data_IF_871860473304
#
_entry.id   IF_871860473304
#
_cell.length_a   1.000
_cell.length_b   1.000
_cell.length_c   1.000
_cell.angle_alpha   90.00
_cell.angle_beta   90.00
_cell.angle_gamma   90.00
#
_symmetry.space_group_name_H-M   'P 1'
#
loop_
_entity.id
_entity.type
_entity.pdbx_description
1 polymer ?
#
# COMPACT_ATOMS: atom_id res chain seq x y z
N UNK A 1 -28.57 45.03 4.57
CA UNK A 1 -29.42 45.70 4.29
C UNK A 1 -30.78 45.04 4.47
N UNK A 2 -31.98 45.12 4.84
CA UNK A 2 -32.97 44.60 4.59
C UNK A 2 -33.73 45.03 2.92
N UNK A 3 -34.39 43.75 2.86
CA UNK A 3 -34.81 43.54 1.69
C UNK A 3 -36.05 45.50 1.47
N UNK A 4 -36.14 45.90 2.67
CA UNK A 4 -36.90 47.32 2.48
C UNK A 4 -36.51 48.77 1.70
N UNK A 5 -35.26 48.46 1.26
CA UNK A 5 -34.57 49.77 0.71
C UNK A 5 -34.08 50.05 -0.42
N UNK A 6 -35.11 48.77 -1.29
CA UNK A 6 -34.76 48.79 -2.63
C UNK A 6 -36.03 49.26 -3.10
N UNK A 7 -35.68 50.71 -4.19
CA UNK A 7 -36.85 50.96 -5.38
C UNK A 7 -37.67 49.73 -5.73
N UNK A 8 -39.05 49.88 -5.65
CA UNK A 8 -39.81 48.60 -5.41
C UNK A 8 -40.02 48.44 -7.52
N UNK A 9 -39.41 49.62 -8.12
CA UNK A 9 -39.29 49.42 -9.55
C UNK A 9 -38.46 48.60 -10.41
N UNK A 10 -37.66 49.06 -9.49
CA UNK A 10 -36.09 48.31 -9.68
C UNK A 10 -36.04 46.57 -9.54
N UNK A 11 -36.80 46.20 -8.63
CA UNK A 11 -36.55 44.50 -8.00
C UNK A 11 -37.55 44.00 -8.98
N UNK A 12 -38.84 44.95 -9.77
CA UNK A 12 -40.25 44.60 -10.51
C UNK A 12 -39.01 44.36 -11.95
N UNK A 13 -38.24 45.43 -12.41
CA UNK A 13 -36.95 45.21 -13.38
C UNK A 13 -36.58 43.88 -13.34
N UNK A 14 -35.80 43.87 -12.50
CA UNK A 14 -34.82 42.53 -12.12
C UNK A 14 -35.66 41.58 -11.88
N UNK A 15 -37.26 41.03 -12.16
CA UNK A 15 -37.64 40.04 -12.61
C UNK A 15 -37.67 39.85 -13.91
N UNK A 16 -37.77 40.87 -14.55
CA UNK A 16 -37.99 40.91 -15.72
C UNK A 16 -37.11 39.81 -16.63
N UNK A 17 -37.83 39.11 -17.92
CA UNK A 17 -36.26 38.14 -19.03
C UNK A 17 -35.15 38.29 -18.66
N UNK A 18 -34.93 39.66 -19.40
CA UNK A 18 -33.82 40.48 -19.54
C UNK A 18 -32.88 40.20 -18.90
N UNK A 19 -33.25 41.39 -17.90
CA UNK A 19 -32.73 41.62 -16.31
C UNK A 19 -32.34 40.28 -15.77
N UNK A 20 -33.55 39.38 -15.43
CA UNK A 20 -32.77 38.07 -15.01
C UNK A 20 -31.72 37.33 -15.30
N UNK A 21 -31.54 37.20 -16.81
CA UNK A 21 -30.40 36.51 -17.20
C UNK A 21 -29.02 37.15 -16.92
N UNK A 22 -29.12 38.49 -17.16
CA UNK A 22 -27.89 39.20 -16.50
C UNK A 22 -27.74 39.03 -15.01
N UNK A 23 -28.65 39.42 -13.84
CA UNK A 23 -28.49 38.86 -12.77
C UNK A 23 -27.61 37.66 -12.48
N UNK A 24 -28.29 36.53 -13.34
CA UNK A 24 -27.96 35.14 -13.14
C UNK A 24 -26.69 34.80 -13.28
N UNK A 25 -26.13 35.24 -14.91
CA UNK A 25 -24.87 35.30 -14.66
C UNK A 25 -23.58 36.05 -13.75
N UNK A 26 -24.50 37.57 -13.39
CA UNK A 26 -23.56 37.92 -12.37
C UNK A 26 -23.44 36.77 -11.01
N UNK A 27 -24.29 36.42 -10.57
CA UNK A 27 -24.12 35.71 -9.64
C UNK A 27 -23.68 34.60 -10.01
N UNK A 28 -23.58 33.79 -10.85
CA UNK A 28 -22.81 32.95 -11.30
C UNK A 28 -20.92 33.02 -11.48
N UNK A 29 -20.90 34.27 -11.91
CA UNK A 29 -19.53 35.01 -12.01
C UNK A 29 -19.06 35.10 -10.34
N UNK A 30 -20.10 35.70 -9.73
CA UNK A 30 -19.09 36.24 -8.36
C UNK A 30 -18.96 34.77 -7.59
N UNK A 31 -20.04 33.66 -7.32
CA UNK A 31 -19.58 32.45 -6.68
C UNK A 31 -18.43 32.10 -7.34
N UNK A 32 -18.05 32.33 -8.64
CA UNK A 32 -16.98 31.59 -9.33
C UNK A 32 -15.77 32.06 -8.95
N UNK A 33 -15.87 33.61 -8.78
CA UNK A 33 -14.75 34.37 -8.80
C UNK A 33 -14.24 35.24 -7.51
N UNK A 34 -15.50 35.72 -6.82
CA UNK A 34 -15.69 36.35 -5.76
C UNK A 34 -16.29 37.66 -6.18
N UNK A 35 -16.12 38.11 -7.33
CA UNK A 35 -16.05 39.59 -8.14
C UNK A 35 -16.50 39.54 -9.42
N UNK A 36 -17.05 40.20 -10.14
CA UNK A 36 -17.57 40.56 -11.35
C UNK A 36 -17.14 41.69 -11.94
N UNK A 37 -16.18 41.80 -12.93
CA UNK A 37 -15.50 42.64 -14.03
C UNK A 37 -15.76 42.12 -15.47
N UNK A 38 -15.31 43.09 -16.42
CA UNK A 38 -15.41 43.21 -17.47
C UNK A 38 -16.69 42.88 -18.52
N UNK A 39 -16.84 41.65 -19.65
CA UNK A 39 -17.71 41.81 -20.67
C UNK A 39 -18.52 40.88 -20.28
N UNK A 40 -20.04 40.83 -19.95
CA UNK A 40 -21.08 39.79 -19.57
C UNK A 40 -21.76 39.15 -20.41
N UNK A 41 -21.21 37.93 -20.96
CA UNK A 41 -21.62 36.93 -21.87
C UNK A 41 -23.17 36.26 -21.59
N UNK A 42 -24.17 37.17 -22.21
CA UNK A 42 -25.24 36.31 -22.31
C UNK A 42 -26.29 36.69 -23.52
N UNK A 43 -27.00 35.72 -23.57
CA UNK A 43 -27.74 35.50 -24.87
C UNK A 43 -28.97 36.38 -24.71
N UNK A 44 -29.10 37.64 -25.33
CA UNK A 44 -30.51 37.48 -25.27
C UNK A 44 -31.63 38.24 -26.04
N UNK A 45 -32.48 37.92 -26.62
CA UNK A 45 -33.51 38.17 -27.45
C UNK A 45 -33.66 39.92 -27.52
N UNK A 46 -34.60 40.11 -28.48
CA UNK A 46 -34.60 41.90 -28.94
C UNK A 46 -36.18 42.37 -27.59
N UNK A 47 -36.39 41.26 -27.31
CA UNK A 47 -37.42 41.79 -26.19
C UNK A 47 -36.81 41.95 -25.29
N UNK A 48 -36.04 40.96 -24.74
CA UNK A 48 -34.76 41.24 -23.07
C UNK A 48 -34.12 42.24 -23.35
N UNK A 49 -33.52 42.57 -24.67
CA UNK A 49 -32.56 43.70 -24.86
C UNK A 49 -33.13 45.03 -24.71
N UNK A 50 -34.41 45.29 -24.94
CA UNK A 50 -35.06 46.39 -24.92
C UNK A 50 -35.32 46.40 -23.33
N UNK A 51 -35.76 45.01 -22.61
CA UNK A 51 -35.51 45.20 -20.44
C UNK A 51 -34.90 45.69 -20.61
N UNK A 52 -33.53 44.98 -20.75
CA UNK A 52 -31.99 45.54 -20.09
C UNK A 52 -31.78 47.03 -20.52
N UNK A 53 -32.05 47.56 -21.77
CA UNK A 53 -32.02 48.39 -22.03
C UNK A 53 -32.70 49.76 -21.35
N UNK A 54 -34.04 49.58 -20.54
CA UNK A 54 -34.60 50.57 -19.91
C UNK A 54 -33.37 50.80 -18.66
N UNK A 55 -32.64 50.92 -18.30
CA UNK A 55 -31.34 51.27 -17.23
C UNK A 55 -30.15 51.32 -17.98
N UNK A 56 -29.63 50.76 -19.33
CA UNK A 56 -28.17 51.28 -19.94
C UNK A 56 -28.45 52.46 -21.02
N UNK A 57 -29.97 52.27 -21.52
CA UNK A 57 -30.52 53.47 -22.11
C UNK A 57 -30.09 52.90 -23.98
N UNK A 58 -31.56 53.58 -24.73
CA UNK A 58 -31.52 53.64 -26.27
C UNK A 58 -30.17 53.29 -27.01
N UNK A 59 -28.78 54.50 -26.62
CA UNK A 59 -27.83 54.00 -27.41
C UNK A 59 -27.22 52.65 -27.52
N UNK A 60 -27.35 52.12 -25.72
CA UNK A 60 -27.13 50.56 -25.75
C UNK A 60 -27.68 49.51 -26.68
N UNK A 61 -29.28 49.51 -26.66
CA UNK A 61 -30.02 48.71 -27.30
C UNK A 61 -29.60 48.67 -28.53
N UNK A 62 -29.58 49.57 -29.45
CA UNK A 62 -29.10 49.89 -31.26
C UNK A 62 -27.80 49.68 -31.40
N UNK A 63 -26.95 49.25 -30.35
CA UNK A 63 -25.41 49.11 -30.73
C UNK A 63 -24.86 47.69 -31.04
N UNK A 64 -25.97 47.22 -30.84
CA UNK A 64 -25.27 45.24 -30.49
C UNK A 64 -23.64 45.38 -29.81
N UNK A 65 -23.65 45.52 -29.19
CA UNK A 65 -22.49 45.41 -28.27
C UNK A 65 -23.13 44.32 -26.55
N UNK A 66 -22.11 43.88 -26.38
CA UNK A 66 -22.34 43.03 -25.36
C UNK A 66 -22.95 44.01 -23.78
N UNK A 67 -22.84 43.34 -22.71
CA UNK A 67 -23.29 43.55 -21.33
C UNK A 67 -21.95 44.15 -20.72
N UNK A 68 -21.29 45.57 -20.72
CA UNK A 68 -20.35 45.39 -20.18
C UNK A 68 -20.50 45.92 -18.16
N UNK A 69 -19.97 45.55 -17.47
CA UNK A 69 -20.08 45.18 -16.20
C UNK A 69 -20.08 47.00 -15.65
N UNK A 70 -19.02 47.82 -16.20
CA UNK A 70 -18.96 48.95 -15.52
C UNK A 70 -20.01 49.87 -16.04
N UNK A 71 -20.72 50.19 -17.59
CA UNK A 71 -21.67 51.05 -17.52
C UNK A 71 -22.92 50.58 -16.60
N UNK A 72 -23.49 49.26 -16.65
CA UNK A 72 -24.08 48.50 -15.63
C UNK A 72 -23.91 49.06 -14.04
N UNK A 73 -22.93 48.77 -13.50
CA UNK A 73 -22.59 49.17 -12.44
C UNK A 73 -22.89 50.85 -12.50
N UNK A 74 -22.43 51.99 -13.38
CA UNK A 74 -23.03 53.05 -13.42
C UNK A 74 -24.29 53.78 -13.14
N UNK A 75 -25.29 52.90 -13.71
CA UNK A 75 -26.69 52.83 -13.91
C UNK A 75 -27.00 52.43 -12.61
N UNK A 76 -26.78 51.84 -12.19
CA UNK A 76 -27.29 51.33 -10.66
C UNK A 76 -26.87 52.10 -9.72
N UNK A 77 -25.33 52.87 -9.78
CA UNK A 77 -25.13 53.93 -8.95
C UNK A 77 -26.08 54.89 -8.70
N UNK A 78 -26.32 55.63 -9.28
CA UNK A 78 -27.44 56.29 -10.02
C UNK A 78 -29.07 56.42 -8.94
N UNK A 79 -29.05 54.94 -8.27
CA UNK A 79 -29.68 54.07 -7.68
C UNK A 79 -29.23 54.13 -6.41
N UNK A 80 -28.14 54.22 -5.73
CA UNK A 80 -27.84 53.95 -4.51
C UNK A 80 -27.43 52.43 -4.26
N UNK A 81 -27.58 51.62 -5.74
CA UNK A 81 -27.59 49.92 -6.15
C UNK A 81 -26.11 49.53 -6.16
N UNK A 82 -25.58 48.34 -5.95
CA UNK A 82 -24.39 47.84 -6.67
C UNK A 82 -24.79 46.51 -7.10
N UNK A 83 -24.48 46.30 -8.50
CA UNK A 83 -24.64 44.72 -9.07
C UNK A 83 -24.79 43.78 -7.82
N UNK A 84 -23.83 43.40 -6.91
CA UNK A 84 -23.50 42.80 -6.17
C UNK A 84 -24.95 42.52 -5.10
N UNK A 85 -25.71 43.84 -4.59
CA UNK A 85 -27.00 43.88 -3.86
C UNK A 85 -27.73 43.30 -4.62
N UNK A 86 -28.21 43.69 -5.54
CA UNK A 86 -28.80 43.07 -6.83
C UNK A 86 -29.36 41.65 -7.21
N UNK A 87 -27.66 41.27 -7.42
CA UNK A 87 -28.08 39.89 -7.55
C UNK A 87 -28.08 39.29 -5.77
N UNK A 88 -28.30 39.67 -4.65
CA UNK A 88 -28.23 39.22 -3.39
C UNK A 88 -29.86 39.13 -3.61
N UNK A 89 -30.85 40.29 -3.96
CA UNK A 89 -32.28 40.06 -4.15
C UNK A 89 -32.58 38.92 -4.46
N UNK A 90 -32.23 38.09 -5.58
CA UNK A 90 -32.13 36.86 -5.76
C UNK A 90 -31.82 35.72 -5.26
N UNK A 91 -31.52 35.76 -4.07
CA UNK A 91 -31.15 34.61 -3.35
C UNK A 91 -29.89 34.70 -2.89
N UNK A 92 -29.63 34.02 -2.05
CA UNK A 92 -27.71 34.38 -1.32
C UNK A 92 -27.37 33.87 -2.40
N UNK A 93 -25.98 34.54 -2.69
CA UNK A 93 -24.46 34.61 -3.32
C UNK A 93 -23.52 33.11 -2.34
N UNK A 94 -24.04 32.28 -2.85
CA UNK A 94 -22.67 31.48 -2.03
C UNK A 94 -21.45 32.01 -2.65
N UNK A 95 -20.40 31.52 -1.93
CA UNK A 95 -18.87 32.07 -2.33
C UNK A 95 -18.17 30.69 -2.67
N UNK A 96 -18.24 29.81 -3.72
CA UNK A 96 -17.87 29.18 -3.97
C UNK A 96 -16.19 28.54 -3.59
N UNK A 97 -15.67 30.17 -3.68
CA UNK A 97 -14.50 30.05 -3.75
C UNK A 97 -13.98 29.90 -2.30
N UNK A 98 -14.85 30.89 -1.24
CA UNK A 98 -14.28 30.56 0.13
C UNK A 98 -14.67 29.18 0.51
N UNK A 99 -15.73 28.34 0.13
CA UNK A 99 -16.19 27.22 0.23
C UNK A 99 -14.99 25.95 -0.05
N UNK A 100 -14.52 26.47 -1.47
CA UNK A 100 -13.25 25.22 -2.11
C UNK A 100 -12.13 25.41 -0.82
N UNK A 101 -11.79 27.30 -0.80
CA UNK A 101 -10.67 27.32 -0.33
C UNK A 101 -10.36 26.90 1.76
N UNK A 102 -11.78 26.48 2.07
CA UNK A 102 -12.23 25.77 3.28
C UNK A 102 -12.51 24.33 3.23
N UNK A 103 -12.59 23.72 2.12
CA UNK A 103 -12.47 22.34 1.83
C UNK A 103 -10.95 22.03 2.09
N UNK A 104 -10.41 22.59 1.00
CA UNK A 104 -8.64 22.57 0.41
C UNK A 104 -7.83 22.84 1.82
N UNK A 105 -8.28 23.28 2.75
CA UNK A 105 -7.43 23.85 3.99
C UNK A 105 -7.59 22.63 5.35
N UNK A 106 -9.22 22.39 5.16
CA UNK A 106 -9.63 21.21 5.42
C UNK A 106 -8.85 19.83 5.61
N UNK A 107 -8.78 19.70 4.21
CA UNK A 107 -8.15 18.41 3.65
C UNK A 107 -6.23 18.64 3.96
N UNK A 108 -5.91 19.81 3.47
CA UNK A 108 -4.58 20.03 4.52
C UNK A 108 -4.10 19.59 5.57
N UNK A 109 -5.22 20.35 6.45
CA UNK A 109 -5.13 20.09 7.82
C UNK A 109 -4.99 18.38 8.38
N UNK A 110 -6.23 17.66 7.82
CA UNK A 110 -6.18 16.24 8.32
C UNK A 110 -5.02 15.11 7.89
N UNK A 111 -4.41 15.77 6.52
CA UNK A 111 -3.31 15.22 6.00
C UNK A 111 -2.11 15.10 6.70
N UNK A 112 -1.63 16.68 7.36
CA UNK A 112 -0.52 17.30 8.43
C UNK A 112 -1.14 16.52 9.80
N UNK A 113 -2.32 16.39 9.57
CA UNK A 113 -2.27 15.46 11.78
C UNK A 113 -2.60 13.95 11.67
N UNK A 114 -3.00 13.04 10.22
CA UNK A 114 -2.68 11.91 9.72
C UNK A 114 -0.95 11.85 9.84
N UNK A 115 0.14 12.65 9.13
CA UNK A 115 1.39 12.12 9.33
C UNK A 115 1.59 12.70 10.38
N UNK A 116 1.63 13.32 11.22
CA UNK A 116 2.14 13.86 12.35
C UNK A 116 1.88 12.71 13.43
N UNK A 117 0.39 11.89 13.44
CA UNK A 117 0.06 10.76 14.21
C UNK A 117 1.56 9.68 13.91
N UNK A 118 1.85 9.37 12.82
CA UNK A 118 2.62 8.56 11.84
C UNK A 118 3.53 8.79 12.24
N UNK A 119 4.20 9.58 12.16
CA UNK A 119 5.62 10.04 13.04
C UNK A 119 5.61 10.09 14.33
N UNK A 120 4.83 10.37 15.29
CA UNK A 120 4.67 10.68 16.83
C UNK A 120 4.76 9.12 16.84
N UNK A 121 4.18 7.71 16.11
CA UNK A 121 4.15 6.35 15.99
C UNK A 121 6.04 5.93 15.85
N UNK A 122 6.88 7.16 15.80
CA UNK A 122 8.47 6.51 15.62
C UNK A 122 8.44 5.64 13.67
N UNK A 123 7.22 6.41 12.96
CA UNK A 123 6.91 6.13 11.62
C UNK A 123 8.20 6.76 10.98
N UNK A 124 9.34 6.64 10.05
CA UNK A 124 9.69 7.61 9.19
C UNK A 124 9.15 8.53 8.35
N UNK A 125 9.15 9.66 8.10
CA UNK A 125 8.33 10.44 7.63
C UNK A 125 8.22 10.64 6.28
N UNK A 126 8.97 9.95 5.22
CA UNK A 126 9.48 9.36 3.79
C UNK A 126 8.18 8.30 3.69
N UNK A 127 8.67 6.87 5.13
CA UNK A 127 7.60 5.84 4.40
C UNK A 127 5.92 6.53 5.02
N UNK A 128 5.25 7.21 5.96
CA UNK A 128 4.35 8.17 6.78
C UNK A 128 3.70 8.73 5.51
N UNK A 129 4.72 9.55 4.50
CA UNK A 129 4.31 10.29 3.27
C UNK A 129 3.29 9.42 2.01
N UNK A 130 4.50 8.38 2.04
CA UNK A 130 4.24 7.12 0.88
C UNK A 130 2.57 6.96 1.06
N UNK A 131 3.00 6.29 2.36
CA UNK A 131 1.89 5.22 3.01
C UNK A 131 0.47 6.39 2.94
N UNK A 132 0.45 7.58 3.02
CA UNK A 132 -0.84 8.31 2.99
C UNK A 132 -1.52 8.62 1.40
N UNK A 133 -0.40 8.78 0.62
CA UNK A 133 -0.23 9.05 -0.58
C UNK A 133 -1.33 7.14 -1.85
N UNK A 134 -1.03 6.66 -0.72
CA UNK A 134 -1.77 5.45 -1.41
C UNK A 134 -3.04 5.24 -1.85
N UNK A 135 -3.43 4.81 -3.18
CA UNK A 135 -4.79 5.41 -3.69
C UNK A 135 -6.08 4.26 -2.32
N UNK A 136 -5.85 3.09 -1.80
CA UNK A 136 -6.33 2.24 -0.93
C UNK A 136 -6.53 3.21 0.16
N UNK A 137 -6.02 4.62 0.46
CA UNK A 137 -6.22 4.88 1.52
C UNK A 137 -7.46 5.96 1.81
N UNK A 138 -8.13 6.42 2.51
CA UNK A 138 -9.37 7.18 2.56
C UNK A 138 -8.75 8.62 1.63
N UNK A 139 -9.90 9.09 1.16
CA UNK A 139 -9.22 11.31 0.91
C UNK A 139 -9.38 11.92 1.97
N UNK A 140 -8.80 11.98 1.95
CA UNK A 140 -8.82 13.63 3.14
C UNK A 140 -10.19 14.86 3.08
N UNK A 141 -10.30 15.37 3.86
CA UNK A 141 -11.44 16.40 4.30
C UNK A 141 -13.01 15.29 5.08
N UNK A 142 -12.79 14.16 5.54
CA UNK A 142 -13.85 13.24 5.79
C UNK A 142 -13.57 12.94 6.97
N UNK A 143 -12.14 13.61 7.98
CA UNK A 143 -11.98 13.23 9.47
C UNK A 143 -11.76 11.15 8.88
N UNK A 144 -11.95 10.28 8.16
CA UNK A 144 -11.70 9.12 7.89
C UNK A 144 -10.27 8.61 7.55
N UNK A 145 -9.51 9.58 6.93
CA UNK A 145 -8.15 9.50 6.44
C UNK A 145 -7.22 9.56 8.21
N UNK A 146 -7.68 10.30 8.71
CA UNK A 146 -6.94 10.92 10.17
C UNK A 146 -7.35 9.69 11.36
N UNK A 147 -8.17 9.25 10.87
CA UNK A 147 -9.49 7.89 12.08
C UNK A 147 -8.09 6.89 11.85
N UNK A 148 -8.01 6.31 10.70
CA UNK A 148 -7.16 5.36 10.17
C UNK A 148 -5.91 5.06 10.93
N UNK A 149 -5.12 6.46 10.10
CA UNK A 149 -3.63 6.73 10.81
C UNK A 149 -3.89 6.82 11.86
N UNK A 150 -4.60 7.04 13.14
CA UNK A 150 -4.94 6.72 14.33
C UNK A 150 -4.60 5.46 14.70
N UNK A 151 -5.49 4.85 14.35
CA UNK A 151 -5.70 2.82 14.44
C UNK A 151 -4.46 2.40 14.28
N UNK A 152 -3.60 2.53 12.94
CA UNK A 152 -2.46 2.49 12.61
C UNK A 152 -1.08 2.59 13.31
N UNK A 153 -1.39 4.06 13.97
CA UNK A 153 -0.11 4.56 14.58
C UNK A 153 -0.52 3.83 15.91
N UNK A 154 -1.70 3.08 16.55
CA UNK A 154 -2.06 2.49 17.53
C UNK A 154 -1.65 1.29 17.71
N UNK A 155 -1.59 0.64 16.70
CA UNK A 155 -1.05 -0.96 16.61
C UNK A 155 0.01 -0.33 16.27
N UNK A 156 0.47 0.06 15.77
CA UNK A 156 2.38 0.26 15.35
C UNK A 156 3.35 0.50 17.03
N UNK A 157 2.94 0.86 17.40
CA UNK A 157 3.15 1.12 19.21
C UNK A 157 3.23 0.07 19.87
N UNK A 158 2.71 -0.90 19.04
CA UNK A 158 2.22 -2.48 20.20
C UNK A 158 2.41 -3.20 19.13
N UNK A 159 2.99 -3.15 18.59
CA UNK A 159 4.08 -4.25 17.82
C UNK A 159 4.90 -5.09 18.39
N UNK A 160 5.10 -6.19 18.48
CA UNK A 160 6.83 -6.54 19.21
C UNK A 160 8.14 -6.31 18.73
N UNK A 161 8.80 -5.89 19.87
CA UNK A 161 10.20 -6.06 19.76
C UNK A 161 10.65 -7.89 19.91
N UNK A 162 11.72 -7.31 18.94
CA UNK A 162 12.75 -8.41 18.70
C UNK A 162 12.94 -9.16 19.92
N UNK A 163 13.12 -8.56 21.35
CA UNK A 163 13.23 -9.50 22.00
C UNK A 163 11.93 -10.21 22.90
N UNK A 164 10.80 -10.02 22.54
CA UNK A 164 9.62 -9.98 22.76
C UNK A 164 9.43 -11.73 22.18
N UNK A 165 9.85 -12.37 21.57
CA UNK A 165 9.97 -13.34 20.50
C UNK A 165 8.04 -13.10 19.78
N UNK A 166 7.80 -14.39 18.42
CA UNK A 166 6.74 -14.22 18.13
C UNK A 166 5.25 -14.54 18.70
N UNK A 167 4.77 -13.39 18.26
CA UNK A 167 2.73 -13.50 18.64
C UNK A 167 1.94 -13.93 17.96
N UNK A 168 1.14 -14.21 17.63
CA UNK A 168 -0.13 -14.61 16.96
C UNK A 168 -1.11 -13.80 16.80
N UNK A 169 -1.06 -13.60 14.98
CA UNK A 169 -2.02 -12.58 14.26
C UNK A 169 -3.21 -12.45 15.18
N UNK A 170 -3.83 -13.11 15.05
CA UNK A 170 -5.58 -13.21 15.97
C UNK A 170 -5.61 -13.11 17.10
N UNK A 171 -4.52 -13.12 18.44
CA UNK A 171 -4.60 -12.99 19.67
C UNK A 171 -3.73 -11.94 19.82
N UNK A 172 -2.78 -11.02 18.86
CA UNK A 172 -2.50 -9.57 18.93
C UNK A 172 -3.40 -8.60 18.49
N UNK A 173 -4.24 -9.04 17.15
CA UNK A 173 -5.49 -8.52 16.89
C UNK A 173 -6.53 -8.57 18.21
N UNK A 174 -6.94 -9.50 18.71
CA UNK A 174 -7.77 -9.51 19.76
C UNK A 174 -7.32 -8.69 21.31
N UNK A 175 -5.69 -8.19 21.07
CA UNK A 175 -5.32 -7.59 22.25
C UNK A 175 -5.72 -6.25 22.01
N UNK A 176 -5.14 -5.86 21.10
CA UNK A 176 -5.29 -4.65 20.53
C UNK A 176 -6.35 -3.95 19.93
N UNK A 177 -7.42 -5.00 19.62
CA UNK A 177 -9.08 -4.39 18.79
C UNK A 177 -9.69 -5.19 19.37
N UNK A 178 -10.04 -5.80 20.67
CA UNK A 178 -10.72 -6.79 21.07
C UNK A 178 -11.78 -7.44 20.00
N UNK A 179 -10.84 -7.59 18.83
CA UNK A 179 -11.90 -8.20 17.57
C UNK A 179 -10.28 -9.30 16.95
N UNK A 180 -10.40 -10.39 17.08
CA UNK A 180 -9.41 -11.28 16.40
C UNK A 180 -9.16 -11.30 15.20
N UNK A 181 -9.78 -11.03 14.48
CA UNK A 181 -10.31 -10.86 13.01
C UNK A 181 -10.38 -9.44 12.06
N UNK A 182 -9.74 -8.49 13.82
CA UNK A 182 -9.79 -7.10 13.12
C UNK A 182 -8.30 -6.50 12.41
N UNK A 183 -7.59 -7.39 12.32
CA UNK A 183 -6.44 -7.56 11.18
C UNK A 183 -6.38 -8.02 10.16
N UNK A 184 -7.19 -9.08 9.46
CA UNK A 184 -7.24 -10.16 8.72
C UNK A 184 -6.80 -9.47 7.18
N UNK A 185 -6.93 -10.48 6.11
CA UNK A 185 -6.02 -9.62 5.23
C UNK A 185 -7.40 -8.84 3.83
N UNK A 186 -8.80 -9.49 4.20
CA UNK A 186 -9.77 -9.08 3.98
C UNK A 186 -10.59 -7.25 4.65
N UNK A 187 -9.43 -7.34 5.39
CA UNK A 187 -9.97 -6.01 6.93
C UNK A 187 -9.39 -5.04 6.36
N UNK A 188 -9.71 -3.20 5.89
CA UNK A 188 -9.24 -2.64 5.34
C UNK A 188 -7.87 -1.89 5.86
N UNK A 189 -8.30 -2.11 7.06
CA UNK A 189 -7.05 -1.97 8.43
C UNK A 189 -6.18 -2.78 8.25
N UNK A 190 -6.20 -4.08 8.30
CA UNK A 190 -5.11 -5.52 8.61
C UNK A 190 -4.30 -5.20 7.09
N UNK A 191 -4.88 -5.07 5.97
CA UNK A 191 -4.09 -4.14 5.01
C UNK A 191 -3.42 -3.39 4.86
N UNK A 192 -3.72 -2.22 5.28
CA UNK A 192 -3.40 -0.67 6.14
C UNK A 192 -2.00 -1.17 6.49
N UNK A 193 -2.51 -1.55 7.88
CA UNK A 193 -1.34 -2.45 8.44
C UNK A 193 0.05 -2.86 8.00
N UNK A 194 -0.29 -4.02 6.99
CA UNK A 194 0.30 -4.84 6.52
C UNK A 194 1.36 -4.02 5.33
N UNK A 195 0.70 -3.05 4.52
CA UNK A 195 0.94 -2.63 3.68
C UNK A 195 2.39 -1.28 3.94
N UNK A 196 1.85 -0.40 5.53
CA UNK A 196 2.75 -0.11 6.23
C UNK A 196 4.39 -0.78 6.97
N UNK A 197 3.95 -1.83 6.79
CA UNK A 197 5.24 -2.69 7.59
C UNK A 197 5.81 -3.18 6.55
N UNK A 198 5.46 -3.42 5.28
CA UNK A 198 6.40 -3.78 4.26
C UNK A 198 7.11 -2.25 3.44
N UNK A 199 6.34 -1.17 3.56
CA UNK A 199 7.17 -0.45 3.17
C UNK A 199 8.08 0.42 4.14
N UNK A 200 7.46 0.20 5.54
CA UNK A 200 8.83 0.10 7.03
C UNK A 200 9.74 -0.99 6.41
N UNK A 201 10.09 -2.08 6.35
CA UNK A 201 11.08 -3.25 6.22
C UNK A 201 11.96 -2.66 4.77
N UNK A 202 11.25 -2.16 3.85
CA UNK A 202 11.79 -1.73 2.32
C UNK A 202 12.84 -0.52 2.97
N UNK A 203 12.28 0.25 3.29
CA UNK A 203 12.90 1.42 3.84
C UNK A 203 14.17 1.10 4.91
N UNK A 204 14.00 0.07 5.98
CA UNK A 204 14.89 -0.05 7.00
C UNK A 204 16.29 -0.98 5.73
N UNK A 205 15.80 -1.45 5.12
CA UNK A 205 16.86 -2.29 4.35
C UNK A 205 17.64 -0.94 3.26
N UNK A 206 16.65 0.08 3.23
CA UNK A 206 17.69 0.88 2.07
C UNK A 206 16.65 1.96 2.15
N UNK A 207 17.37 3.28 2.97
CA UNK A 207 16.58 4.10 2.93
C UNK A 207 16.24 5.03 1.66
N UNK A 208 17.36 4.99 0.62
CA UNK A 208 17.14 5.64 -0.57
C UNK A 208 16.07 4.92 -1.56
N UNK A 209 15.91 3.91 -1.29
CA UNK A 209 14.67 2.74 -2.05
C UNK A 209 13.35 3.56 -2.74
N UNK A 210 13.02 3.58 -3.81
CA UNK A 210 11.87 3.81 -4.39
C UNK A 210 10.82 2.91 -3.77
N UNK A 211 10.17 3.10 -3.04
CA UNK A 211 8.85 2.62 -2.33
C UNK A 211 7.54 2.03 -2.88
N UNK A 212 7.36 3.32 -4.18
CA UNK A 212 6.39 2.81 -4.82
C UNK A 212 6.55 1.85 -5.76
N UNK A 213 8.08 1.54 -6.33
CA UNK A 213 8.65 0.70 -7.03
C UNK A 213 8.85 -0.96 -6.32
N UNK A 214 9.08 -0.45 -4.97
CA UNK A 214 9.37 -1.77 -4.74
C UNK A 214 7.91 -2.57 -3.97
N UNK A 215 7.02 -1.75 -2.73
CA UNK A 215 5.82 -2.25 -2.66
C UNK A 215 5.05 -2.56 -3.44
N UNK A 216 4.20 -3.36 -4.20
CA UNK A 216 3.03 -3.40 -4.44
C UNK A 216 1.63 -3.81 -3.43
N UNK A 217 0.98 -2.54 -2.94
CA UNK A 217 0.12 -3.08 -2.21
C UNK A 217 -1.04 -4.20 -2.29
N UNK A 218 -1.57 -4.81 -3.63
CA UNK A 218 -1.74 -6.02 -4.40
C UNK A 218 -0.99 -7.44 -4.07
N UNK A 219 0.39 -7.13 -4.17
CA UNK A 219 1.17 -8.46 -3.57
C UNK A 219 0.91 -8.96 -2.19
N UNK A 220 0.85 -7.94 -1.30
CA UNK A 220 0.75 -8.55 0.06
C UNK A 220 -0.03 -9.20 0.81
N UNK A 221 -1.03 -8.85 0.29
CA UNK A 221 -2.42 -9.87 0.13
C UNK A 221 -2.48 -10.96 -0.30
N UNK A 222 -1.53 -12.07 -0.78
CA UNK A 222 -0.90 -13.09 -0.92
C UNK A 222 -1.01 -13.93 -0.11
N UNK A 223 -0.88 -15.10 0.19
CA UNK A 223 -0.89 -15.63 1.34
C UNK A 223 0.98 -15.86 2.03
N UNK A 224 1.67 -16.21 1.28
CA UNK A 224 3.05 -15.82 1.91
C UNK A 224 3.17 -14.80 2.38
N UNK A 225 3.24 -13.90 0.92
CA UNK A 225 3.43 -12.25 1.28
C UNK A 225 3.09 -11.49 2.52
N UNK A 226 2.14 -11.87 2.82
CA UNK A 226 0.92 -12.12 3.78
C UNK A 226 2.03 -12.48 5.24
N UNK A 227 1.73 -13.66 4.95
CA UNK A 227 3.07 -14.55 6.38
C UNK A 227 4.14 -13.40 6.49
N UNK A 228 5.27 -13.06 5.69
CA UNK A 228 6.63 -13.05 5.80
C UNK A 228 6.03 -11.35 5.95
N UNK A 229 5.33 -10.69 6.07
CA UNK A 229 5.10 -9.39 6.39
C UNK A 229 4.67 -8.80 7.56
N UNK A 230 3.65 -9.83 8.47
CA UNK A 230 3.76 -10.14 9.22
C UNK A 230 4.72 -10.26 10.46
N UNK A 231 5.47 -11.26 9.99
CA UNK A 231 6.95 -12.11 10.91
C UNK A 231 7.72 -11.10 10.79
N UNK A 232 7.78 -9.99 10.09
CA UNK A 232 8.87 -9.21 9.98
C UNK A 232 8.87 -7.98 11.19
N UNK A 233 7.92 -8.13 11.53
CA UNK A 233 7.51 -7.35 12.81
C UNK A 233 7.17 -7.91 14.15
N UNK A 234 7.61 -9.66 14.31
CA UNK A 234 7.26 -10.78 15.46
C UNK A 234 5.78 -10.89 15.71
N UNK A 235 4.80 -10.55 14.40
CA UNK A 235 3.59 -11.18 14.70
C UNK A 235 3.54 -12.58 13.27
N UNK A 236 3.43 -13.54 14.12
CA UNK A 236 2.89 -14.77 13.50
C UNK A 236 1.64 -15.10 13.07
N UNK A 237 1.53 -15.24 11.51
CA UNK A 237 0.05 -15.70 11.04
C UNK A 237 -0.56 -17.05 11.26
N UNK A 238 0.54 -17.67 11.16
CA UNK A 238 0.43 -19.36 11.45
C UNK A 238 2.11 -19.83 11.29
N UNK A 239 2.14 -20.80 12.47
CA UNK A 239 3.45 -21.22 12.51
C UNK A 239 3.81 -22.34 12.71
N UNK A 240 2.96 -23.14 13.13
CA UNK A 240 2.42 -24.53 13.09
C UNK A 240 2.60 -25.10 11.29
N UNK A 241 1.92 -24.58 10.60
CA UNK A 241 1.46 -24.87 9.10
C UNK A 241 2.95 -24.01 8.17
N UNK A 242 3.37 -23.30 8.59
CA UNK A 242 4.97 -22.45 7.88
C UNK A 242 5.64 -23.56 8.16
N UNK A 243 6.12 -24.84 7.17
CA UNK A 243 6.93 -26.06 7.36
C UNK A 243 8.54 -25.80 6.15
N UNK A 244 9.59 -26.59 6.56
CA UNK A 244 10.29 -26.65 5.89
C UNK A 244 10.42 -28.06 5.91
N UNK A 245 11.34 -29.08 4.92
CA UNK A 245 11.44 -30.38 4.87
C UNK A 245 12.58 -30.44 5.11
N UNK A 246 13.44 -31.23 5.52
CA UNK A 246 15.01 -31.29 6.00
C UNK A 246 15.19 -32.77 5.78
N UNK A 247 16.68 -33.03 5.15
CA UNK A 247 17.26 -34.68 5.52
C UNK A 247 18.59 -34.14 5.83
N UNK A 248 19.11 -35.00 7.25
CA UNK A 248 20.64 -34.95 7.58
C UNK A 248 20.83 -33.91 7.86
N UNK A 249 20.07 -32.51 7.97
CA UNK A 249 20.69 -31.78 8.51
C UNK A 249 20.57 -31.55 10.21
N UNK A 250 21.80 -31.41 10.49
CA UNK A 250 22.45 -31.77 11.95
C UNK A 250 22.06 -30.02 12.32
N UNK A 251 21.69 -29.48 13.82
CA UNK A 251 21.96 -28.66 14.26
C UNK A 251 22.13 -28.46 15.44
N UNK A 252 23.04 -27.49 15.80
CA UNK A 252 23.33 -27.19 17.58
C UNK A 252 22.20 -26.13 18.17
N UNK A 253 22.24 -25.81 19.92
CA UNK A 253 21.65 -24.96 20.02
C UNK A 253 20.62 -25.45 21.40
N UNK A 254 19.43 -24.24 21.21
CA UNK A 254 18.26 -25.07 22.28
C UNK A 254 17.00 -24.85 21.58
N UNK A 255 17.29 -24.31 20.47
CA UNK A 255 15.32 -24.59 19.41
C UNK A 255 15.07 -25.94 19.43
N UNK A 256 13.67 -26.10 19.73
CA UNK A 256 13.11 -27.08 19.33
C UNK A 256 13.49 -27.95 18.47
N UNK A 257 14.04 -27.42 16.98
CA UNK A 257 14.51 -27.84 15.66
C UNK A 257 15.72 -29.25 16.10
N UNK A 258 16.80 -28.45 17.20
CA UNK A 258 17.64 -28.96 17.44
C UNK A 258 17.44 -31.12 17.50
N UNK A 259 16.79 -30.96 18.47
CA UNK A 259 16.73 -32.03 18.52
C UNK A 259 15.95 -33.19 18.01
N UNK A 260 14.68 -32.52 17.36
CA UNK A 260 14.30 -33.21 16.15
C UNK A 260 14.92 -33.79 14.92
N UNK A 261 15.78 -32.53 14.31
CA UNK A 261 16.47 -32.43 13.36
C UNK A 261 17.64 -33.80 13.70
N UNK A 262 18.06 -33.69 14.91
CA UNK A 262 19.17 -34.94 15.13
C UNK A 262 18.52 -36.14 15.17
N UNK A 263 17.42 -36.67 15.89
CA UNK A 263 17.04 -37.20 15.62
C UNK A 263 16.15 -38.24 14.35
N UNK A 264 15.88 -37.41 13.54
CA UNK A 264 15.48 -37.80 12.06
C UNK A 264 16.73 -38.33 11.49
N UNK A 265 17.99 -37.40 11.39
CA UNK A 265 19.06 -37.70 10.94
C UNK A 265 20.12 -38.98 11.07
N UNK A 266 20.04 -39.46 12.18
CA UNK A 266 20.48 -40.74 12.78
C UNK A 266 20.04 -41.65 12.15
N UNK A 267 18.87 -41.80 11.91
CA UNK A 267 18.27 -42.62 10.76
C UNK A 267 17.90 -42.49 9.49
N UNK A 268 18.54 -41.44 9.13
CA UNK A 268 18.36 -40.87 7.68
C UNK A 268 16.55 -40.56 7.20
N UNK A 269 16.47 -40.22 7.94
CA UNK A 269 14.80 -40.04 7.76
C UNK A 269 14.81 -38.30 7.15
N UNK A 270 13.62 -38.09 6.45
CA UNK A 270 13.15 -37.00 6.11
C UNK A 270 12.24 -36.23 7.35
N UNK A 271 12.56 -34.77 7.61
CA UNK A 271 11.81 -34.37 8.82
C UNK A 271 11.34 -33.01 8.49
N UNK A 272 9.78 -33.01 8.89
CA UNK A 272 8.94 -31.35 9.05
C UNK A 272 9.57 -30.64 10.19
N UNK A 273 10.54 -29.53 9.59
CA UNK A 273 10.61 -28.35 11.02
C UNK A 273 9.57 -27.14 10.89
N UNK A 274 8.63 -26.73 11.91
CA UNK A 274 8.26 -25.85 11.66
C UNK A 274 8.34 -24.42 12.07
N UNK A 275 8.06 -23.48 11.35
CA UNK A 275 8.35 -22.23 11.97
C UNK A 275 8.90 -21.90 13.58
N UNK A 276 7.78 -22.67 14.35
CA UNK A 276 7.65 -22.68 15.82
C UNK A 276 9.18 -23.20 16.25
N UNK A 277 9.40 -24.50 15.78
CA UNK A 277 10.38 -25.21 16.16
C UNK A 277 11.87 -24.41 16.04
N UNK A 278 11.92 -23.72 15.15
CA UNK A 278 12.70 -22.94 15.03
C UNK A 278 13.22 -22.04 15.61
N UNK A 279 11.82 -21.74 16.55
CA UNK A 279 12.61 -20.23 17.58
C UNK A 279 13.26 -20.40 18.46
N UNK A 280 13.88 -19.49 18.80
CA UNK A 280 15.23 -19.96 19.42
C UNK A 280 16.34 -19.78 19.36
N UNK A 281 17.50 -19.72 19.87
CA UNK A 281 19.35 -20.14 19.54
C UNK A 281 19.36 -21.56 19.18
N UNK A 282 19.83 -21.46 17.54
CA UNK A 282 20.31 -22.41 16.75
C UNK A 282 21.31 -22.46 15.84
N UNK A 283 21.93 -23.05 15.04
CA UNK A 283 23.06 -22.85 13.95
C UNK A 283 23.40 -24.23 13.86
N UNK A 284 23.69 -24.32 12.23
CA UNK A 284 24.29 -25.73 11.65
C UNK A 284 25.44 -26.56 12.83
N UNK A 285 25.43 -27.29 12.95
CA UNK A 285 26.27 -28.54 13.44
C UNK A 285 28.14 -28.28 12.98
N UNK A 286 28.86 -28.00 13.32
CA UNK A 286 30.42 -27.92 12.99
C UNK A 286 30.73 -28.82 11.87
N UNK A 287 29.87 -30.24 11.46
CA UNK A 287 30.12 -31.15 10.64
C UNK A 287 29.53 -30.46 9.20
N UNK A 288 28.61 -29.77 9.27
CA UNK A 288 27.79 -28.82 8.41
C UNK A 288 27.99 -28.24 7.48
N UNK A 289 29.12 -28.40 6.94
CA UNK A 289 29.98 -27.19 5.90
C UNK A 289 29.30 -27.30 4.65
N UNK A 290 28.19 -27.54 3.82
CA UNK A 290 27.50 -27.35 3.06
C UNK A 290 25.99 -28.24 2.63
N UNK A 291 25.18 -27.41 2.43
CA UNK A 291 23.68 -27.84 2.28
C UNK A 291 23.13 -27.02 1.27
N UNK A 292 22.58 -28.67 0.63
CA UNK A 292 21.85 -28.47 -1.00
C UNK A 292 20.07 -27.93 -0.72
N UNK A 293 19.57 -27.32 -1.44
CA UNK A 293 18.36 -26.49 -1.11
C UNK A 293 17.63 -27.17 -2.40
N UNK A 294 16.32 -27.49 -2.58
CA UNK A 294 15.65 -27.94 -3.71
C UNK A 294 14.06 -27.21 -3.63
N UNK A 295 13.74 -27.64 -4.66
CA UNK A 295 12.10 -27.37 -5.11
C UNK A 295 11.21 -28.58 -4.46
N UNK A 296 11.34 -29.36 -4.44
CA UNK A 296 11.03 -30.83 -5.09
C UNK A 296 10.67 -31.93 -3.76
N UNK A 297 9.82 -31.92 -3.32
CA UNK A 297 9.95 -33.31 -2.51
C UNK A 297 11.24 -34.78 -3.05
N UNK A 298 10.19 -34.65 -4.28
CA UNK A 298 11.01 -35.97 -4.89
C UNK A 298 12.57 -35.99 -4.57
N UNK A 299 13.54 -34.61 -4.99
CA UNK A 299 14.22 -35.07 -4.78
C UNK A 299 15.30 -35.25 -3.37
N UNK A 300 14.25 -35.18 -2.56
CA UNK A 300 14.51 -35.45 -0.65
C UNK A 300 14.02 -36.78 -0.62
N UNK A 301 12.97 -37.42 -0.93
CA UNK A 301 12.94 -38.70 -1.00
C UNK A 301 13.35 -40.10 -1.40
N UNK A 302 14.16 -39.34 -3.05
CA UNK A 302 15.22 -40.04 -3.31
C UNK A 302 16.26 -40.56 -2.76
N UNK A 303 16.93 -39.23 -2.65
CA UNK A 303 18.17 -39.27 -1.54
C UNK A 303 18.33 -39.64 -0.67
N UNK A 304 17.10 -39.77 0.23
CA UNK A 304 16.88 -40.50 1.50
C UNK A 304 16.74 -42.32 1.19
N UNK A 305 16.37 -42.75 0.35
CA UNK A 305 15.89 -44.24 0.06
C UNK A 305 17.56 -44.61 -0.40
N UNK A 306 17.84 -43.62 -1.45
CA UNK A 306 19.30 -44.05 -1.71
C UNK A 306 20.56 -43.63 -0.90
N UNK A 307 20.73 -43.02 -0.48
CA UNK A 307 21.99 -43.10 0.97
C UNK A 307 21.46 -43.13 2.94
N UNK A 308 20.35 -42.65 2.80
CA UNK A 308 19.88 -42.47 3.91
C UNK A 308 20.60 -41.83 4.99
N UNK A 309 21.04 -42.07 5.73
CA UNK A 309 21.93 -41.27 7.05
C UNK A 309 23.02 -40.51 6.27
N UNK A 310 23.47 -41.16 5.23
CA UNK A 310 25.00 -41.08 4.37
C UNK A 310 24.58 -39.95 3.56
N UNK A 311 23.08 -39.27 3.10
CA UNK A 311 23.01 -38.21 2.34
C UNK A 311 23.59 -37.02 2.94
N UNK A 312 23.72 -36.33 1.96
CA UNK A 312 24.46 -34.93 2.65
C UNK A 312 23.25 -33.60 2.55
N UNK A 313 23.33 -32.79 3.76
CA UNK A 313 22.05 -32.19 4.31
C UNK A 313 21.37 -31.78 3.36
N UNK A 314 20.47 -31.76 3.12
CA UNK A 314 19.09 -31.50 2.09
C UNK A 314 18.12 -30.36 2.92
N UNK A 315 17.81 -29.73 2.04
CA UNK A 315 17.04 -28.74 2.22
C UNK A 315 15.67 -28.46 1.72
N UNK A 316 14.67 -28.87 1.35
CA UNK A 316 13.23 -28.52 0.67
C UNK A 316 12.68 -27.69 0.93
N UNK A 317 11.90 -26.71 0.00
CA UNK A 317 11.46 -25.82 0.15
C UNK A 317 9.61 -25.60 -0.01
N UNK A 318 9.16 -27.11 -0.87
CA UNK A 318 8.15 -27.70 -0.98
C UNK A 318 7.14 -26.64 -2.11
N UNK A 319 7.57 -26.55 -2.61
CA UNK A 319 7.51 -25.22 -3.97
C UNK A 319 7.53 -23.23 -3.04
N UNK A 320 6.78 -22.84 -3.46
CA UNK A 320 7.03 -21.20 -3.10
C UNK A 320 7.47 -21.24 -1.44
N UNK A 321 8.65 -20.85 -1.29
CA UNK A 321 9.65 -21.19 -0.22
C UNK A 321 8.64 -20.07 1.18
N UNK A 322 8.49 -21.03 2.23
CA UNK A 322 7.40 -20.38 3.32
C UNK A 322 8.57 -19.77 4.18
N UNK A 323 7.63 -19.25 5.59
CA UNK A 323 8.35 -18.28 6.44
C UNK A 323 9.57 -19.18 7.04
N UNK A 324 9.35 -20.50 7.53
CA UNK A 324 10.13 -20.99 8.06
C UNK A 324 11.32 -21.70 7.21
N UNK A 325 10.97 -22.13 5.84
CA UNK A 325 12.17 -22.08 5.13
C UNK A 325 13.10 -21.36 5.05
N UNK A 326 13.15 -20.13 4.84
CA UNK A 326 13.43 -18.35 4.81
C UNK A 326 14.06 -17.94 5.81
N UNK A 327 13.67 -18.43 7.39
CA UNK A 327 14.30 -18.01 8.14
C UNK A 327 15.49 -19.71 8.25
N UNK A 328 15.29 -20.61 8.21
CA UNK A 328 16.35 -22.02 8.30
C UNK A 328 17.45 -20.91 7.04
N UNK A 329 17.19 -21.07 6.06
CA UNK A 329 18.13 -20.54 4.93
C UNK A 329 18.87 -19.03 4.96
N UNK A 330 18.38 -18.26 5.44
CA UNK A 330 18.65 -17.00 6.57
C UNK A 330 19.98 -17.45 7.47
N UNK A 331 18.82 -18.61 9.13
CA UNK A 331 20.02 -18.42 9.45
C UNK A 331 21.37 -19.49 9.16
N UNK A 332 21.26 -20.49 8.77
CA UNK A 332 22.17 -21.14 8.05
C UNK A 332 23.38 -20.26 7.11
N UNK A 333 22.94 -19.54 6.14
CA UNK A 333 23.57 -18.06 5.54
C UNK A 333 24.59 -17.57 6.66
N UNK A 334 23.90 -17.40 7.40
CA UNK A 334 24.62 -16.13 8.20
C UNK A 334 25.67 -16.89 9.43
N UNK A 335 25.36 -18.08 9.39
CA UNK A 335 26.27 -19.19 10.36
C UNK A 335 27.56 -19.57 9.44
N UNK A 336 27.67 -18.86 8.02
CA UNK A 336 28.45 -19.16 7.10
C UNK A 336 28.41 -20.71 6.52
N UNK A 337 27.54 -21.74 6.48
CA UNK A 337 27.17 -22.45 5.62
C UNK A 337 27.33 -22.21 4.10
N UNK A 338 27.51 -23.37 3.22
CA UNK A 338 27.59 -22.71 1.83
C UNK A 338 26.29 -23.43 1.51
N UNK A 339 25.61 -22.81 1.17
CA UNK A 339 24.19 -23.62 0.42
C UNK A 339 24.22 -23.09 -1.16
N UNK A 340 23.71 -24.08 -1.66
CA UNK A 340 23.59 -24.97 -3.42
C UNK A 340 22.39 -24.92 -3.36
N UNK A 341 21.59 -23.87 -3.68
CA UNK A 341 20.06 -23.71 -4.25
C UNK A 341 20.00 -24.21 -5.68
N UNK A 342 18.79 -24.88 -5.79
CA UNK A 342 18.06 -24.96 -7.08
C UNK A 342 16.71 -24.70 -6.79
N UNK A 343 15.56 -25.38 -8.13
CA UNK A 343 14.27 -25.03 -8.23
C UNK A 343 13.89 -26.10 -9.50
N UNK A 344 12.73 -26.26 -10.15
CA UNK A 344 12.08 -26.48 -11.24
C UNK A 344 12.94 -25.63 -12.11
N UNK A 345 13.51 -25.70 -13.36
CA UNK A 345 13.96 -24.62 -14.59
C UNK A 345 12.83 -23.96 -15.29
N UNK A 346 11.31 -23.76 -14.52
CA UNK A 346 10.19 -22.71 -15.25
C UNK A 346 9.83 -21.48 -14.26
N UNK A 347 9.02 -20.79 -14.82
CA UNK A 347 8.72 -19.51 -14.24
C UNK A 347 9.09 -19.68 -13.04
N UNK A 348 8.15 -20.42 -11.98
CA UNK A 348 7.86 -20.18 -10.57
C UNK A 348 9.32 -20.63 -10.34
N UNK A 349 10.22 -21.57 -10.78
CA UNK A 349 11.52 -22.27 -9.92
C UNK A 349 12.65 -21.15 -10.48
N UNK A 350 12.60 -20.38 -11.29
CA UNK A 350 13.19 -19.02 -11.83
C UNK A 350 12.96 -18.14 -10.22
N UNK A 351 11.76 -17.72 -10.14
CA UNK A 351 11.61 -16.69 -8.85
C UNK A 351 12.29 -17.49 -7.75
N UNK A 352 11.45 -18.43 -7.39
CA UNK A 352 11.94 -19.17 -6.31
C UNK A 352 13.39 -18.65 -5.88
N UNK A 353 14.61 -19.47 -6.69
CA UNK A 353 16.10 -19.52 -6.61
C UNK A 353 16.27 -17.73 -6.56
N UNK A 354 15.78 -16.71 -7.27
CA UNK A 354 16.17 -15.43 -7.29
C UNK A 354 15.76 -15.19 -5.61
N UNK A 355 14.81 -15.17 -5.09
CA UNK A 355 14.17 -15.28 -3.88
C UNK A 355 15.23 -15.97 -2.90
N UNK A 356 15.35 -17.21 -2.78
CA UNK A 356 16.46 -17.74 -1.81
C UNK A 356 17.75 -17.31 -1.67
N UNK A 357 17.89 -16.47 -3.55
CA UNK A 357 19.50 -15.89 -3.31
C UNK A 357 19.00 -14.26 -2.80
N UNK A 358 18.38 -13.64 -2.85
CA UNK A 358 17.69 -12.69 -2.11
C UNK A 358 17.66 -12.65 -0.54
N UNK A 359 17.91 -14.22 -0.07
CA UNK A 359 18.01 -14.57 1.63
C UNK A 359 19.16 -14.89 2.16
N UNK A 360 19.99 -15.79 1.08
CA UNK A 360 21.21 -16.14 1.17
C UNK A 360 22.32 -15.44 0.13
N UNK A 361 22.43 -14.44 0.17
CA UNK A 361 23.19 -13.67 -0.90
C UNK A 361 24.83 -14.88 -1.57
N UNK A 362 24.89 -15.35 -0.42
CA UNK A 362 26.55 -16.56 -0.80
C UNK A 362 25.99 -17.66 -1.69
N UNK A 363 25.09 -17.72 -1.91
CA UNK A 363 24.09 -19.32 -2.52
C UNK A 363 25.03 -19.34 -3.18
N UNK A 364 25.17 -20.88 -3.90
CA UNK A 364 25.57 -21.14 -5.51
C UNK A 364 24.24 -21.82 -5.89
N UNK A 365 24.82 -21.51 -7.26
CA UNK A 365 23.34 -21.95 -8.02
C UNK A 365 24.04 -24.10 -7.84
N UNK A 366 22.65 -24.74 -8.18
CA UNK A 366 22.80 -26.10 -8.37
C UNK A 366 22.84 -26.68 -9.57
N UNK A 367 23.45 -27.06 -10.04
CA UNK A 367 23.09 -27.10 -11.61
C UNK A 367 21.95 -26.45 -12.38
N UNK A 368 21.85 -25.22 -11.99
CA UNK A 368 20.54 -24.32 -12.36
C UNK A 368 21.39 -23.11 -13.07
N UNK A 369 20.48 -22.19 -14.37
CA UNK A 369 21.43 -21.56 -14.59
C UNK A 369 20.22 -20.27 -14.20
N UNK A 370 20.52 -18.92 -13.18
CA UNK A 370 18.73 -17.87 -12.97
C UNK A 370 19.12 -17.44 -14.64
N UNK A 371 18.36 -16.90 -15.12
CA UNK A 371 17.54 -16.46 -16.14
C UNK A 371 16.43 -15.38 -16.25
N UNK A 372 15.87 -14.20 -17.11
CA UNK A 372 14.38 -13.59 -17.09
C UNK A 372 13.95 -14.39 -18.11
N UNK A 373 12.85 -14.56 -17.12
CA UNK A 373 11.74 -15.13 -17.66
C UNK A 373 10.75 -14.16 -18.25
N UNK A 374 9.87 -14.96 -19.24
CA UNK A 374 8.77 -13.99 -20.16
C UNK A 374 7.86 -15.32 -19.68
N UNK A 375 6.23 -15.17 -19.77
CA UNK A 375 5.36 -15.41 -19.66
C UNK A 375 4.78 -16.72 -20.67
N UNK A 376 5.88 -17.15 -21.74
CA UNK A 376 6.07 -17.77 -22.68
C UNK A 376 7.49 -18.32 -22.82
N UNK A 377 7.85 -18.38 -21.92
CA UNK A 377 9.24 -19.50 -21.57
C UNK A 377 8.14 -20.52 -21.09
N UNK A 378 9.09 -22.23 -21.90
CA UNK A 378 8.75 -23.06 -20.85
C UNK A 378 9.79 -23.35 -20.09
N UNK A 379 9.54 -24.53 -19.31
CA UNK A 379 10.33 -25.22 -18.59
C UNK A 379 11.49 -25.82 -19.20
N UNK A 380 12.75 -25.85 -18.71
CA UNK A 380 13.98 -26.33 -19.11
C UNK A 380 14.19 -27.95 -19.17
N UNK A 381 14.29 -27.91 -17.68
CA UNK A 381 14.23 -28.99 -17.06
C UNK A 381 13.43 -29.10 -15.87
N UNK A 382 12.70 -30.28 -15.52
CA UNK A 382 12.19 -30.40 -14.21
C UNK A 382 12.93 -31.35 -13.25
N UNK A 383 12.92 -30.73 -12.00
CA UNK A 383 14.24 -31.62 -10.76
C UNK A 383 13.94 -32.98 -11.20
N UNK A 384 12.81 -33.64 -11.24
CA UNK A 384 12.80 -35.35 -11.30
C UNK A 384 13.02 -35.58 -12.76
N UNK A 385 13.73 -35.45 -13.69
CA UNK A 385 14.29 -35.63 -14.97
C UNK A 385 15.95 -35.19 -15.03
N UNK A 386 16.63 -34.42 -14.14
CA UNK A 386 17.86 -34.60 -13.63
C UNK A 386 18.21 -35.37 -12.65
N UNK A 387 17.02 -36.03 -11.40
CA UNK A 387 17.01 -36.59 -10.28
C UNK A 387 18.40 -37.29 -10.42
N UNK A 388 18.99 -38.06 -11.27
CA UNK A 388 20.00 -39.25 -11.78
C UNK A 388 21.61 -37.83 -11.52
N UNK A 389 21.97 -36.56 -11.44
CA UNK A 389 22.81 -36.32 -11.65
C UNK A 389 22.98 -35.50 -10.16
N UNK A 390 21.76 -35.22 -9.18
CA UNK A 390 21.71 -34.30 -8.42
C UNK A 390 21.76 -35.34 -7.32
N UNK A 391 21.46 -37.19 -7.54
CA UNK A 391 21.94 -38.19 -6.37
C UNK A 391 23.32 -38.04 -5.98
N UNK A 392 24.05 -37.89 -7.36
CA UNK A 392 25.53 -37.72 -7.47
C UNK A 392 26.31 -37.25 -7.02
N UNK A 393 25.50 -35.57 -6.76
CA UNK A 393 26.26 -34.45 -5.70
C UNK A 393 25.87 -34.68 -4.38
N UNK A 394 24.47 -35.05 -4.05
CA UNK A 394 24.28 -35.47 -2.51
C UNK A 394 25.06 -36.48 -1.79
N UNK A 395 25.74 -37.57 -2.33
CA UNK A 395 27.07 -38.41 -2.06
C UNK A 395 27.48 -37.57 -0.61
N UNK A 396 27.76 -38.17 0.75
CA UNK A 396 28.94 -37.95 1.26
C UNK A 396 30.15 -38.56 1.25
N UNK A 397 31.44 -37.96 0.93
CA UNK A 397 32.55 -38.61 1.00
C UNK A 397 32.86 -39.47 2.38
#
# INVERSE_FOLDING_TARGET
MTNSDFDSSLLAWAKLPGPSKVIEEVRRRIAKRGVVRGEIKVELTESERREVGKLLGLPWVTSGKGISVDPLEKALAGRSVTLRSLAETQGKLDDLRALNARKQAERESELRDALCSLTAAGIPSTVAQWFLKLRARPRAGSGKLKHQADQVSDIWKKLPTADQGSVSLPVFAAAVLDDPHGLDKDTELGRAVAVLIAGYTAFEADPDVDLAGRVTPGTITTGETWRTTWAARGIACDEVSSLVLCLNLMLTGTASAVPIAAAAAAVGEPVWLTHRSLRGPWSPAPTVGMVYVCENPAVVEAAAEHYGASCAPLVCTYGWPSSAALELITGLERAGAQLHVRADDDNAGQKIVALLREYAPGSRLWRFELRQTTASDTAREYEEQVLPKLLCDLRVM
#
